data_IF_738598185325
#
_entry.id   IF_738598185325
#
_cell.length_a   1.000
_cell.length_b   1.000
_cell.length_c   1.000
_cell.angle_alpha   90.00
_cell.angle_beta   90.00
_cell.angle_gamma   90.00
#
_symmetry.space_group_name_H-M   'P 1'
#
loop_
_entity.id
_entity.type
_entity.pdbx_description
1 polymer ?
#
# COMPACT_ATOMS: atom_id res chain seq x y z
N UNK A 1 -4.94 -13.19 18.63
CA UNK A 1 -4.31 -11.94 19.05
C UNK A 1 -2.87 -12.24 19.44
N UNK A 2 -1.98 -12.20 18.45
CA UNK A 2 -0.57 -12.52 18.66
C UNK A 2 0.14 -11.38 19.39
N UNK A 3 1.16 -11.69 20.20
CA UNK A 3 1.92 -10.58 20.83
C UNK A 3 2.58 -9.65 19.84
N UNK A 4 3.06 -10.18 18.71
CA UNK A 4 3.72 -9.33 17.72
C UNK A 4 2.74 -8.33 17.11
N UNK A 5 1.53 -8.77 16.79
CA UNK A 5 0.55 -7.84 16.23
C UNK A 5 0.00 -6.93 17.32
N UNK A 6 0.07 -7.37 18.57
CA UNK A 6 -0.28 -6.49 19.69
C UNK A 6 0.71 -5.33 19.78
N UNK A 7 2.01 -5.63 19.68
CA UNK A 7 3.02 -4.57 19.64
C UNK A 7 2.84 -3.70 18.41
N UNK A 8 2.50 -4.32 17.28
CA UNK A 8 2.20 -3.56 16.06
C UNK A 8 1.08 -2.56 16.31
N UNK A 9 -0.01 -3.00 16.94
CA UNK A 9 -1.14 -2.12 17.20
C UNK A 9 -0.77 -1.00 18.16
N UNK A 10 -0.01 -1.31 19.21
CA UNK A 10 0.32 -0.26 20.16
C UNK A 10 1.25 0.77 19.53
N UNK A 11 2.15 0.33 18.64
CA UNK A 11 2.98 1.28 17.90
C UNK A 11 2.12 2.17 17.02
N UNK A 12 1.16 1.57 16.31
CA UNK A 12 0.26 2.37 15.47
C UNK A 12 -0.50 3.39 16.31
N UNK A 13 -0.95 2.99 17.50
CA UNK A 13 -1.69 3.90 18.36
C UNK A 13 -0.80 5.04 18.85
N UNK A 14 0.41 4.72 19.30
CA UNK A 14 1.30 5.74 19.85
C UNK A 14 1.87 6.64 18.78
N UNK A 15 1.73 6.27 17.51
CA UNK A 15 2.18 7.15 16.43
C UNK A 15 1.40 8.46 16.37
N UNK A 16 0.24 8.54 17.01
CA UNK A 16 -0.62 9.73 16.92
C UNK A 16 -0.11 10.88 17.80
N UNK A 17 0.05 10.70 19.11
CA UNK A 17 0.48 11.84 19.93
C UNK A 17 1.84 12.38 19.53
N UNK A 18 2.76 11.51 19.09
CA UNK A 18 4.04 12.01 18.59
C UNK A 18 3.83 12.84 17.33
N UNK A 19 2.82 12.48 16.52
CA UNK A 19 2.46 13.33 15.40
C UNK A 19 2.01 14.71 15.85
N UNK A 20 1.16 14.77 16.88
CA UNK A 20 0.76 16.08 17.42
C UNK A 20 1.98 16.87 17.89
N UNK A 21 2.88 16.23 18.65
CA UNK A 21 4.03 16.95 19.17
C UNK A 21 4.95 17.45 18.06
N UNK A 22 5.23 16.63 17.05
CA UNK A 22 6.12 17.07 15.98
C UNK A 22 5.45 17.93 14.93
N UNK A 23 4.12 18.12 15.00
CA UNK A 23 3.50 19.09 14.10
C UNK A 23 4.05 20.49 14.30
N UNK A 24 4.20 20.93 15.55
CA UNK A 24 4.62 22.29 15.84
C UNK A 24 6.10 22.53 15.56
N UNK A 25 6.89 21.46 15.46
CA UNK A 25 8.34 21.58 15.36
C UNK A 25 8.75 22.28 14.07
N UNK A 26 9.87 22.99 14.14
CA UNK A 26 10.45 23.65 12.98
C UNK A 26 11.05 22.65 12.03
N UNK A 27 11.42 23.11 10.82
CA UNK A 27 11.81 22.15 9.77
C UNK A 27 12.97 21.23 10.16
N UNK A 28 14.12 21.80 10.52
CA UNK A 28 15.26 20.95 10.85
C UNK A 28 15.02 20.11 12.09
N UNK A 29 14.43 20.72 13.12
CA UNK A 29 14.17 19.98 14.35
C UNK A 29 13.16 18.86 14.11
N UNK A 30 12.12 19.15 13.34
CA UNK A 30 11.14 18.11 13.01
C UNK A 30 11.79 16.98 12.22
N UNK A 31 12.62 17.33 11.24
CA UNK A 31 13.32 16.32 10.45
C UNK A 31 14.16 15.41 11.33
N UNK A 32 15.02 16.01 12.16
CA UNK A 32 15.92 15.20 12.98
C UNK A 32 15.17 14.41 14.04
N UNK A 33 14.13 14.99 14.65
CA UNK A 33 13.35 14.25 15.62
C UNK A 33 12.60 13.09 15.00
N UNK A 34 12.02 13.29 13.82
CA UNK A 34 11.33 12.19 13.14
C UNK A 34 12.30 11.08 12.79
N UNK A 35 13.49 11.44 12.28
CA UNK A 35 14.49 10.41 11.97
C UNK A 35 14.90 9.65 13.21
N UNK A 36 15.14 10.38 14.31
CA UNK A 36 15.57 9.72 15.54
C UNK A 36 14.48 8.80 16.08
N UNK A 37 13.22 9.25 16.06
CA UNK A 37 12.13 8.41 16.55
C UNK A 37 11.97 7.17 15.68
N UNK A 38 12.04 7.33 14.36
CA UNK A 38 11.95 6.18 13.48
C UNK A 38 13.06 5.19 13.73
N UNK A 39 14.30 5.67 13.86
CA UNK A 39 15.41 4.77 14.14
C UNK A 39 15.25 4.08 15.49
N UNK A 40 14.79 4.81 16.51
CA UNK A 40 14.62 4.21 17.82
C UNK A 40 13.57 3.13 17.84
N UNK A 41 12.42 3.39 17.21
CA UNK A 41 11.39 2.37 17.13
C UNK A 41 11.84 1.18 16.28
N UNK A 42 12.60 1.45 15.21
CA UNK A 42 13.13 0.36 14.41
C UNK A 42 14.04 -0.54 15.23
N UNK A 43 14.92 0.06 16.02
CA UNK A 43 15.79 -0.74 16.88
C UNK A 43 15.00 -1.48 17.94
N UNK A 44 13.98 -0.83 18.51
CA UNK A 44 13.20 -1.45 19.57
C UNK A 44 12.43 -2.66 19.06
N UNK A 45 11.85 -2.56 17.87
CA UNK A 45 10.98 -3.63 17.37
C UNK A 45 11.65 -4.54 16.35
N UNK A 46 12.93 -4.33 16.04
CA UNK A 46 13.63 -5.15 15.06
C UNK A 46 14.87 -5.83 15.60
N UNK A 47 15.46 -5.33 16.68
CA UNK A 47 16.67 -5.89 17.21
C UNK A 47 17.86 -5.68 16.30
N UNK A 48 18.80 -6.62 16.30
CA UNK A 48 20.01 -6.46 15.48
C UNK A 48 19.77 -6.66 13.98
N UNK A 49 18.52 -6.77 13.53
CA UNK A 49 18.27 -7.02 12.12
C UNK A 49 18.11 -5.73 11.32
N UNK A 50 18.32 -4.57 11.93
CA UNK A 50 18.28 -3.32 11.19
C UNK A 50 19.42 -3.22 10.18
N UNK A 51 20.42 -4.10 10.29
CA UNK A 51 21.56 -4.06 9.38
C UNK A 51 21.12 -4.31 7.94
N UNK A 52 20.10 -5.14 7.73
CA UNK A 52 19.62 -5.36 6.37
C UNK A 52 19.08 -4.08 5.75
N UNK A 53 18.24 -3.36 6.48
CA UNK A 53 17.73 -2.08 5.98
C UNK A 53 18.87 -1.10 5.75
N UNK A 54 19.82 -1.04 6.68
CA UNK A 54 20.94 -0.11 6.52
C UNK A 54 21.72 -0.41 5.25
N UNK A 55 22.00 -1.70 5.01
CA UNK A 55 22.74 -2.07 3.82
C UNK A 55 21.93 -1.74 2.57
N UNK A 56 20.61 -1.92 2.64
CA UNK A 56 19.78 -1.62 1.47
C UNK A 56 19.85 -0.14 1.12
N UNK A 57 19.74 0.73 2.12
CA UNK A 57 19.81 2.17 1.86
C UNK A 57 21.20 2.56 1.34
N UNK A 58 22.25 2.01 1.96
CA UNK A 58 23.60 2.33 1.51
C UNK A 58 23.81 1.89 0.07
N UNK A 59 23.30 0.72 -0.29
CA UNK A 59 23.43 0.25 -1.66
C UNK A 59 22.66 1.12 -2.63
N UNK A 60 21.47 1.56 -2.25
CA UNK A 60 20.69 2.45 -3.12
C UNK A 60 21.44 3.74 -3.38
N UNK A 61 21.99 4.35 -2.32
CA UNK A 61 22.74 5.59 -2.50
C UNK A 61 23.98 5.35 -3.37
N UNK A 62 24.71 4.27 -3.10
CA UNK A 62 25.93 3.99 -3.85
C UNK A 62 25.63 3.76 -5.32
N UNK A 63 24.52 3.09 -5.62
CA UNK A 63 24.12 2.94 -7.02
C UNK A 63 23.68 4.26 -7.63
N UNK A 64 23.09 5.16 -6.84
CA UNK A 64 22.70 6.46 -7.37
C UNK A 64 23.92 7.24 -7.84
N UNK A 65 24.94 7.35 -6.99
CA UNK A 65 26.13 8.08 -7.45
C UNK A 65 26.94 7.26 -8.46
N UNK A 66 26.92 5.94 -8.36
CA UNK A 66 27.74 5.12 -9.25
C UNK A 66 27.28 5.21 -10.70
N UNK A 67 25.99 5.03 -10.93
CA UNK A 67 25.41 5.07 -12.28
C UNK A 67 24.20 5.99 -12.26
N UNK A 68 24.42 7.31 -12.20
CA UNK A 68 23.28 8.24 -12.21
C UNK A 68 22.45 8.15 -13.48
N UNK A 69 23.07 7.78 -14.61
CA UNK A 69 22.36 7.68 -15.88
C UNK A 69 21.39 6.50 -15.92
N UNK A 70 21.65 5.44 -15.16
CA UNK A 70 20.83 4.24 -15.21
C UNK A 70 20.55 3.71 -13.80
N UNK A 71 20.40 4.61 -12.84
CA UNK A 71 20.16 4.19 -11.45
C UNK A 71 18.80 3.54 -11.26
N UNK A 72 17.84 3.80 -12.16
CA UNK A 72 16.49 3.25 -11.99
C UNK A 72 16.50 1.73 -12.01
N UNK A 73 16.85 1.14 -13.16
CA UNK A 73 16.82 -0.31 -13.29
C UNK A 73 17.83 -0.98 -12.39
N UNK A 74 19.02 -0.38 -12.23
CA UNK A 74 20.02 -0.96 -11.36
C UNK A 74 19.53 -1.04 -9.92
N UNK A 75 18.95 0.05 -9.41
CA UNK A 75 18.43 0.05 -8.05
C UNK A 75 17.27 -0.91 -7.90
N UNK A 76 16.38 -0.97 -8.89
CA UNK A 76 15.25 -1.89 -8.83
C UNK A 76 15.72 -3.34 -8.76
N UNK A 77 16.63 -3.73 -9.65
CA UNK A 77 17.13 -5.09 -9.68
C UNK A 77 17.89 -5.42 -8.39
N UNK A 78 18.70 -4.46 -7.92
CA UNK A 78 19.45 -4.68 -6.69
C UNK A 78 18.51 -4.90 -5.51
N UNK A 79 17.45 -4.09 -5.42
CA UNK A 79 16.55 -4.20 -4.28
C UNK A 79 15.75 -5.50 -4.33
N UNK A 80 15.29 -5.89 -5.52
CA UNK A 80 14.57 -7.16 -5.63
C UNK A 80 15.48 -8.35 -5.31
N UNK A 81 16.71 -8.34 -5.84
CA UNK A 81 17.65 -9.42 -5.52
C UNK A 81 17.96 -9.44 -4.03
N UNK A 82 18.02 -8.27 -3.38
CA UNK A 82 18.33 -8.25 -1.97
C UNK A 82 17.14 -8.71 -1.15
N UNK A 83 15.92 -8.46 -1.64
CA UNK A 83 14.74 -9.08 -1.04
C UNK A 83 14.83 -10.60 -1.11
N UNK A 84 15.24 -11.12 -2.27
CA UNK A 84 15.43 -12.56 -2.40
C UNK A 84 16.46 -13.07 -1.40
N UNK A 85 17.57 -12.34 -1.26
CA UNK A 85 18.60 -12.72 -0.30
C UNK A 85 18.08 -12.68 1.12
N UNK A 86 17.28 -11.67 1.45
CA UNK A 86 16.80 -11.48 2.82
C UNK A 86 15.77 -12.53 3.20
N UNK A 87 14.94 -12.96 2.24
CA UNK A 87 13.92 -13.94 2.54
C UNK A 87 14.46 -15.37 2.55
N UNK A 88 15.72 -15.58 2.19
CA UNK A 88 16.32 -16.90 2.20
C UNK A 88 17.33 -17.08 3.33
N UNK A 89 17.16 -16.37 4.45
CA UNK A 89 18.08 -16.52 5.57
C UNK A 89 18.06 -17.94 6.13
N UNK A 90 16.87 -18.54 6.23
CA UNK A 90 16.78 -19.93 6.67
C UNK A 90 17.49 -20.85 5.69
N UNK A 91 17.41 -20.55 4.39
CA UNK A 91 18.11 -21.35 3.39
C UNK A 91 19.62 -21.27 3.56
N UNK A 92 20.12 -20.19 4.17
CA UNK A 92 21.55 -20.02 4.41
C UNK A 92 21.91 -20.09 5.87
N UNK A 93 20.97 -20.39 6.75
CA UNK A 93 21.26 -20.60 8.16
C UNK A 93 21.38 -19.33 8.99
N UNK A 94 21.22 -18.16 8.39
CA UNK A 94 21.30 -16.93 9.16
C UNK A 94 20.06 -16.80 10.06
N UNK A 95 20.16 -16.03 11.15
CA UNK A 95 19.01 -15.89 12.05
C UNK A 95 17.78 -15.37 11.34
N UNK A 96 16.62 -15.93 11.68
CA UNK A 96 15.38 -15.57 11.04
C UNK A 96 14.92 -14.19 11.49
N UNK A 97 14.32 -13.41 10.58
CA UNK A 97 13.84 -12.08 10.94
C UNK A 97 12.38 -12.08 11.39
N UNK A 98 12.03 -11.16 12.29
CA UNK A 98 10.65 -11.02 12.71
C UNK A 98 9.82 -10.44 11.56
N UNK A 99 8.50 -10.71 11.56
CA UNK A 99 7.65 -10.10 10.52
C UNK A 99 7.70 -8.59 10.50
N UNK A 100 8.00 -7.96 11.63
CA UNK A 100 8.26 -6.52 11.64
C UNK A 100 9.34 -6.16 10.63
N UNK A 101 10.43 -6.93 10.63
CA UNK A 101 11.51 -6.66 9.69
C UNK A 101 11.05 -6.86 8.25
N UNK A 102 10.21 -7.86 8.00
CA UNK A 102 9.72 -8.08 6.64
C UNK A 102 8.87 -6.91 6.16
N UNK A 103 7.97 -6.42 7.02
CA UNK A 103 7.16 -5.27 6.63
C UNK A 103 8.03 -4.03 6.40
N UNK A 104 8.99 -3.80 7.31
CA UNK A 104 9.87 -2.66 7.15
C UNK A 104 10.63 -2.77 5.83
N UNK A 105 11.05 -3.99 5.49
CA UNK A 105 11.78 -4.16 4.25
C UNK A 105 10.90 -3.87 3.04
N UNK A 106 9.63 -4.28 3.08
CA UNK A 106 8.74 -3.94 1.98
C UNK A 106 8.62 -2.43 1.81
N UNK A 107 8.38 -1.73 2.92
CA UNK A 107 8.21 -0.28 2.84
C UNK A 107 9.49 0.39 2.32
N UNK A 108 10.64 -0.04 2.82
CA UNK A 108 11.90 0.54 2.40
C UNK A 108 12.16 0.26 0.92
N UNK A 109 11.81 -0.94 0.46
CA UNK A 109 11.95 -1.24 -0.96
C UNK A 109 11.16 -0.25 -1.79
N UNK A 110 9.88 -0.05 -1.46
CA UNK A 110 9.06 0.88 -2.22
C UNK A 110 9.67 2.28 -2.20
N UNK A 111 10.04 2.76 -1.01
CA UNK A 111 10.53 4.13 -0.89
C UNK A 111 11.82 4.33 -1.67
N UNK A 112 12.75 3.40 -1.56
CA UNK A 112 14.03 3.59 -2.23
C UNK A 112 13.88 3.48 -3.74
N UNK A 113 13.01 2.60 -4.22
CA UNK A 113 12.81 2.51 -5.66
C UNK A 113 12.23 3.83 -6.19
N UNK A 114 11.26 4.40 -5.47
CA UNK A 114 10.72 5.68 -5.90
C UNK A 114 11.79 6.77 -5.87
N UNK A 115 12.63 6.79 -4.83
CA UNK A 115 13.68 7.79 -4.77
C UNK A 115 14.63 7.65 -5.95
N UNK A 116 14.99 6.41 -6.29
CA UNK A 116 15.89 6.20 -7.43
C UNK A 116 15.24 6.70 -8.71
N UNK A 117 13.94 6.46 -8.87
CA UNK A 117 13.27 6.94 -10.08
C UNK A 117 13.26 8.47 -10.13
N UNK A 118 13.04 9.11 -8.98
CA UNK A 118 13.06 10.56 -8.92
C UNK A 118 14.43 11.09 -9.30
N UNK A 119 15.49 10.46 -8.79
CA UNK A 119 16.84 10.89 -9.12
C UNK A 119 17.11 10.72 -10.61
N UNK A 120 16.66 9.59 -11.19
CA UNK A 120 16.84 9.37 -12.62
C UNK A 120 16.14 10.44 -13.42
N UNK A 121 14.88 10.73 -13.09
CA UNK A 121 14.13 11.74 -13.83
C UNK A 121 14.77 13.12 -13.68
N UNK A 122 15.22 13.47 -12.48
CA UNK A 122 15.83 14.78 -12.27
C UNK A 122 17.14 14.90 -13.04
N UNK A 123 17.96 13.84 -13.03
CA UNK A 123 19.22 13.87 -13.76
C UNK A 123 18.98 14.01 -15.26
N UNK A 124 18.01 13.26 -15.79
CA UNK A 124 17.65 13.42 -17.20
C UNK A 124 17.14 14.85 -17.45
N UNK A 125 16.47 15.43 -16.46
CA UNK A 125 15.98 16.80 -16.61
C UNK A 125 17.13 17.77 -16.75
N UNK A 126 18.14 17.70 -15.87
CA UNK A 126 19.29 18.60 -16.02
C UNK A 126 20.03 18.36 -17.32
N UNK A 127 20.17 17.08 -17.72
CA UNK A 127 20.88 16.78 -18.96
C UNK A 127 20.18 17.42 -20.15
N UNK A 128 18.86 17.22 -20.26
CA UNK A 128 18.10 17.89 -21.31
C UNK A 128 18.15 19.41 -21.14
N UNK A 129 18.33 19.89 -19.91
CA UNK A 129 18.33 21.32 -19.66
C UNK A 129 19.56 21.98 -20.29
N UNK A 130 20.75 21.43 -20.05
CA UNK A 130 21.87 22.06 -20.75
C UNK A 130 22.02 21.56 -22.17
N UNK A 131 21.26 20.54 -22.58
CA UNK A 131 21.25 20.16 -23.99
C UNK A 131 20.43 21.16 -24.81
N UNK A 132 19.28 21.58 -24.29
CA UNK A 132 18.41 22.50 -25.02
C UNK A 132 18.86 23.94 -24.94
N UNK A 133 19.48 24.35 -23.85
CA UNK A 133 19.90 25.73 -23.66
C UNK A 133 18.84 26.66 -23.14
N UNK A 134 17.64 26.15 -22.85
CA UNK A 134 16.53 26.96 -22.33
C UNK A 134 16.14 26.40 -20.96
N UNK A 135 16.54 27.09 -19.90
CA UNK A 135 16.23 26.67 -18.53
C UNK A 135 14.75 26.90 -18.26
N UNK A 136 14.00 25.82 -18.07
CA UNK A 136 12.58 25.93 -17.80
C UNK A 136 12.34 26.26 -16.33
N UNK A 137 11.11 26.69 -16.04
CA UNK A 137 10.72 27.00 -14.69
C UNK A 137 10.59 25.76 -13.83
N UNK A 138 10.49 25.95 -12.50
CA UNK A 138 10.37 24.80 -11.61
C UNK A 138 9.10 24.01 -11.84
N UNK A 139 9.24 22.75 -12.22
CA UNK A 139 8.10 21.88 -12.49
C UNK A 139 7.71 21.13 -11.22
N UNK A 140 6.40 21.02 -11.00
CA UNK A 140 5.88 20.33 -9.82
C UNK A 140 6.23 18.84 -9.87
N UNK A 141 6.61 18.30 -8.71
CA UNK A 141 6.95 16.90 -8.59
C UNK A 141 8.41 16.56 -8.75
N UNK A 142 9.25 17.52 -9.13
CA UNK A 142 10.67 17.27 -9.33
C UNK A 142 11.45 17.73 -8.12
N UNK A 143 12.51 16.99 -7.79
CA UNK A 143 13.34 17.31 -6.65
C UNK A 143 14.23 18.53 -6.96
N UNK A 144 14.52 19.35 -5.94
CA UNK A 144 15.38 20.51 -6.19
C UNK A 144 16.83 20.14 -6.42
N UNK A 145 17.35 19.15 -5.71
CA UNK A 145 18.75 18.75 -5.84
C UNK A 145 18.89 17.30 -5.40
N UNK A 146 20.03 16.72 -5.74
CA UNK A 146 20.31 15.33 -5.36
C UNK A 146 20.41 15.24 -3.84
N UNK A 147 19.79 14.24 -3.21
CA UNK A 147 19.85 14.15 -1.75
C UNK A 147 21.22 13.63 -1.28
N UNK A 148 21.61 14.08 -0.09
CA UNK A 148 22.81 13.58 0.54
C UNK A 148 22.53 12.28 1.28
N UNK A 149 23.60 11.61 1.71
CA UNK A 149 23.45 10.34 2.41
C UNK A 149 22.65 10.52 3.69
N UNK A 150 23.00 11.55 4.49
CA UNK A 150 22.28 11.78 5.74
C UNK A 150 20.85 12.20 5.47
N UNK A 151 20.63 12.96 4.38
CA UNK A 151 19.27 13.33 4.01
C UNK A 151 18.43 12.11 3.67
N UNK A 152 19.01 11.17 2.91
CA UNK A 152 18.30 9.94 2.60
C UNK A 152 18.02 9.13 3.86
N UNK A 153 18.99 9.08 4.77
CA UNK A 153 18.79 8.35 6.01
C UNK A 153 17.63 8.95 6.81
N UNK A 154 17.57 10.28 6.87
CA UNK A 154 16.48 10.93 7.59
C UNK A 154 15.15 10.70 6.92
N UNK A 155 15.12 10.73 5.58
CA UNK A 155 13.87 10.49 4.87
C UNK A 155 13.36 9.07 5.08
N UNK A 156 14.26 8.09 5.02
CA UNK A 156 13.84 6.69 5.09
C UNK A 156 13.32 6.33 6.47
N UNK A 157 14.03 6.74 7.53
CA UNK A 157 13.64 6.39 8.89
C UNK A 157 12.66 7.38 9.50
N UNK A 158 11.84 8.04 8.69
CA UNK A 158 10.75 8.81 9.24
C UNK A 158 9.76 7.87 9.92
N UNK A 159 9.29 8.27 11.10
CA UNK A 159 8.38 7.39 11.85
C UNK A 159 7.07 7.21 11.10
N UNK A 160 6.67 8.20 10.32
CA UNK A 160 5.50 8.05 9.46
C UNK A 160 5.83 7.07 8.35
N UNK A 161 5.02 6.04 8.20
CA UNK A 161 5.18 5.09 7.12
C UNK A 161 6.44 4.26 7.18
N UNK A 162 6.78 3.77 8.38
CA UNK A 162 7.95 2.92 8.54
C UNK A 162 7.59 1.51 8.96
N UNK A 163 6.47 1.31 9.67
CA UNK A 163 6.03 -0.03 10.06
C UNK A 163 4.90 -0.52 9.15
N UNK A 164 3.80 0.23 9.08
CA UNK A 164 2.67 -0.10 8.22
C UNK A 164 2.70 0.65 6.90
N UNK A 165 3.11 1.91 6.91
CA UNK A 165 2.96 2.78 5.77
C UNK A 165 2.10 3.96 6.11
N UNK A 166 1.38 4.50 5.13
CA UNK A 166 1.44 4.04 3.74
C UNK A 166 2.63 4.64 3.04
N UNK A 167 2.95 4.12 1.87
CA UNK A 167 4.04 4.66 1.08
C UNK A 167 3.82 6.13 0.74
N UNK A 168 4.91 6.88 0.76
CA UNK A 168 4.89 8.27 0.29
C UNK A 168 6.17 8.53 -0.49
N UNK A 169 6.04 9.31 -1.55
CA UNK A 169 7.20 9.70 -2.32
C UNK A 169 8.07 10.68 -1.54
N UNK A 170 9.33 10.76 -1.92
CA UNK A 170 10.26 11.67 -1.23
C UNK A 170 9.81 13.12 -1.38
N UNK A 171 9.33 13.48 -2.57
CA UNK A 171 8.84 14.84 -2.78
C UNK A 171 7.82 15.22 -1.72
N UNK A 172 6.98 14.26 -1.32
CA UNK A 172 6.03 14.53 -0.24
C UNK A 172 6.76 14.86 1.04
N UNK A 173 7.85 14.15 1.33
CA UNK A 173 8.62 14.45 2.52
C UNK A 173 9.19 15.86 2.47
N UNK A 174 9.72 16.25 1.32
CA UNK A 174 10.28 17.59 1.20
C UNK A 174 9.21 18.65 1.38
N UNK A 175 8.03 18.44 0.80
CA UNK A 175 6.94 19.40 0.98
C UNK A 175 6.46 19.42 2.43
N UNK A 176 6.58 18.31 3.14
CA UNK A 176 6.18 18.30 4.54
C UNK A 176 7.18 19.05 5.42
N UNK A 177 8.47 18.96 5.11
CA UNK A 177 9.46 19.70 5.90
C UNK A 177 9.44 21.18 5.58
N UNK A 178 9.18 21.53 4.31
CA UNK A 178 9.18 22.92 3.88
C UNK A 178 7.81 23.58 3.98
N UNK A 179 6.85 22.92 4.60
CA UNK A 179 5.51 23.48 4.72
C UNK A 179 5.53 24.68 5.66
N UNK A 180 5.10 25.86 5.22
CA UNK A 180 5.12 27.02 6.10
C UNK A 180 3.90 27.07 7.01
N UNK A 181 4.10 27.66 8.19
CA UNK A 181 3.07 27.84 9.20
C UNK A 181 2.36 26.53 9.52
N UNK A 182 3.03 25.60 10.20
CA UNK A 182 2.40 24.31 10.49
C UNK A 182 1.14 24.42 11.33
N UNK A 183 1.05 25.42 12.20
CA UNK A 183 -0.12 25.56 13.05
C UNK A 183 -1.39 25.89 12.31
N UNK A 184 -1.28 26.38 11.07
CA UNK A 184 -2.46 26.77 10.31
C UNK A 184 -3.24 25.57 9.80
N UNK A 185 -2.56 24.55 9.31
CA UNK A 185 -3.27 23.39 8.72
C UNK A 185 -4.02 22.64 9.82
N UNK A 186 -5.30 22.35 9.64
CA UNK A 186 -6.07 21.67 10.69
C UNK A 186 -5.73 20.18 10.75
N UNK A 187 -5.68 19.67 11.97
CA UNK A 187 -5.41 18.24 12.20
C UNK A 187 -6.52 17.54 12.97
N UNK A 188 -7.04 18.16 14.03
CA UNK A 188 -7.99 17.46 14.89
C UNK A 188 -9.31 17.17 14.17
N UNK A 189 -9.81 18.13 13.40
CA UNK A 189 -11.10 17.92 12.73
C UNK A 189 -11.03 16.80 11.69
N UNK A 190 -10.08 16.78 10.76
CA UNK A 190 -10.00 15.62 9.85
C UNK A 190 -9.69 14.33 10.58
N UNK A 191 -8.91 14.39 11.66
CA UNK A 191 -8.60 13.18 12.42
C UNK A 191 -9.86 12.59 13.02
N UNK A 192 -10.75 13.44 13.54
CA UNK A 192 -12.03 12.94 14.05
C UNK A 192 -12.93 12.47 12.90
N UNK A 193 -12.89 13.19 11.77
CA UNK A 193 -13.71 12.80 10.62
C UNK A 193 -13.30 11.46 10.03
N UNK A 194 -12.05 11.03 10.26
CA UNK A 194 -11.62 9.74 9.75
C UNK A 194 -11.57 8.67 10.83
N UNK A 195 -11.46 9.06 12.11
CA UNK A 195 -11.31 8.10 13.19
C UNK A 195 -12.65 7.69 13.83
N UNK A 196 -13.77 8.24 13.36
CA UNK A 196 -15.05 7.86 13.92
C UNK A 196 -15.38 6.36 13.76
N UNK A 197 -15.12 5.69 12.62
CA UNK A 197 -15.50 4.29 12.52
C UNK A 197 -14.47 3.30 13.06
N UNK A 198 -13.29 3.77 13.48
CA UNK A 198 -12.25 2.85 13.91
C UNK A 198 -12.66 1.96 15.09
N UNK A 199 -13.24 2.48 16.19
CA UNK A 199 -13.67 1.55 17.25
C UNK A 199 -14.74 0.58 16.80
N UNK A 200 -15.71 1.04 16.01
CA UNK A 200 -16.74 0.14 15.51
C UNK A 200 -16.15 -0.91 14.58
N UNK A 201 -15.22 -0.49 13.71
CA UNK A 201 -14.56 -1.43 12.81
C UNK A 201 -13.79 -2.48 13.60
N UNK A 202 -13.09 -2.06 14.65
CA UNK A 202 -12.35 -2.99 15.49
C UNK A 202 -13.25 -3.98 16.20
N UNK A 203 -14.37 -3.50 16.73
CA UNK A 203 -15.32 -4.39 17.39
C UNK A 203 -15.89 -5.40 16.40
N UNK A 204 -16.22 -4.95 15.19
CA UNK A 204 -16.71 -5.85 14.16
C UNK A 204 -15.65 -6.90 13.81
N UNK A 205 -14.38 -6.48 13.75
CA UNK A 205 -13.30 -7.41 13.46
C UNK A 205 -13.19 -8.48 14.53
N UNK A 206 -13.18 -8.07 15.80
CA UNK A 206 -13.08 -9.03 16.89
C UNK A 206 -14.27 -9.97 16.93
N UNK A 207 -15.47 -9.48 16.59
CA UNK A 207 -16.65 -10.33 16.56
C UNK A 207 -16.45 -11.51 15.61
N UNK A 208 -16.15 -11.20 14.35
CA UNK A 208 -15.98 -12.26 13.36
C UNK A 208 -14.75 -13.10 13.65
N UNK A 209 -13.74 -12.51 14.31
CA UNK A 209 -12.56 -13.27 14.66
C UNK A 209 -12.86 -14.33 15.70
N UNK A 210 -13.61 -13.97 16.73
CA UNK A 210 -13.93 -14.90 17.81
C UNK A 210 -14.97 -15.93 17.38
N UNK A 211 -15.99 -15.49 16.65
CA UNK A 211 -17.07 -16.40 16.27
C UNK A 211 -16.58 -17.47 15.29
N UNK A 212 -15.82 -17.06 14.27
CA UNK A 212 -15.39 -17.97 13.21
C UNK A 212 -13.88 -17.88 13.06
N UNK A 213 -13.13 -18.67 13.82
CA UNK A 213 -11.67 -18.64 13.71
C UNK A 213 -11.19 -19.16 12.35
N UNK A 214 -10.03 -18.65 11.93
CA UNK A 214 -9.46 -19.04 10.65
C UNK A 214 -8.87 -20.45 10.68
N UNK A 215 -8.38 -20.89 11.84
CA UNK A 215 -7.69 -22.17 11.94
C UNK A 215 -8.62 -23.37 11.77
N UNK A 216 -9.94 -23.15 11.73
CA UNK A 216 -10.87 -24.26 11.63
C UNK A 216 -10.66 -25.04 10.34
N UNK A 217 -10.42 -24.36 9.22
CA UNK A 217 -10.22 -25.03 7.95
C UNK A 217 -8.94 -25.87 7.95
N UNK A 218 -7.97 -25.55 8.81
CA UNK A 218 -6.83 -26.44 8.99
C UNK A 218 -7.26 -27.77 9.58
N UNK A 219 -8.25 -27.76 10.46
CA UNK A 219 -8.77 -28.97 11.08
C UNK A 219 -9.61 -29.74 10.07
N UNK A 220 -9.38 -31.06 10.00
CA UNK A 220 -10.09 -31.90 9.04
C UNK A 220 -11.57 -32.01 9.37
N UNK A 221 -11.93 -32.00 10.65
CA UNK A 221 -13.32 -32.20 11.04
C UNK A 221 -14.24 -31.09 10.54
N UNK A 222 -13.69 -29.92 10.21
CA UNK A 222 -14.50 -28.86 9.63
C UNK A 222 -15.09 -29.27 8.29
N UNK A 223 -14.36 -30.09 7.52
CA UNK A 223 -14.80 -30.46 6.19
C UNK A 223 -15.94 -31.47 6.19
N UNK A 224 -16.19 -32.13 7.33
CA UNK A 224 -17.33 -33.03 7.44
C UNK A 224 -18.66 -32.29 7.45
N UNK A 225 -18.65 -30.98 7.69
CA UNK A 225 -19.88 -30.21 7.64
C UNK A 225 -20.39 -30.13 6.21
N UNK A 226 -21.69 -29.96 6.01
CA UNK A 226 -22.24 -29.92 4.65
C UNK A 226 -21.71 -28.72 3.88
N UNK A 227 -21.78 -28.83 2.55
CA UNK A 227 -21.35 -27.73 1.68
C UNK A 227 -22.01 -26.39 2.01
N UNK A 228 -23.32 -26.31 2.31
CA UNK A 228 -23.86 -25.01 2.75
C UNK A 228 -23.16 -24.44 3.96
N UNK A 229 -22.75 -25.29 4.91
CA UNK A 229 -22.04 -24.79 6.08
C UNK A 229 -20.73 -24.12 5.66
N UNK A 230 -20.00 -24.73 4.72
CA UNK A 230 -18.79 -24.11 4.21
C UNK A 230 -19.10 -22.81 3.46
N UNK A 231 -20.21 -22.78 2.71
CA UNK A 231 -20.55 -21.57 1.97
C UNK A 231 -20.88 -20.42 2.90
N UNK A 232 -21.51 -20.70 4.05
CA UNK A 232 -21.75 -19.63 5.01
C UNK A 232 -20.49 -19.29 5.82
N UNK A 233 -19.60 -20.26 6.04
CA UNK A 233 -18.37 -20.00 6.80
C UNK A 233 -17.33 -19.25 5.99
N UNK A 234 -17.37 -19.35 4.66
CA UNK A 234 -16.34 -18.73 3.84
C UNK A 234 -16.45 -17.21 3.77
N UNK A 235 -17.57 -16.63 4.20
CA UNK A 235 -17.75 -15.18 4.18
C UNK A 235 -17.03 -14.52 5.35
N UNK A 236 -17.26 -14.93 6.61
CA UNK A 236 -16.65 -14.18 7.72
C UNK A 236 -15.13 -14.19 7.73
N UNK A 237 -14.48 -15.13 7.04
CA UNK A 237 -13.02 -15.13 6.99
C UNK A 237 -12.52 -13.85 6.32
N UNK A 238 -13.00 -13.57 5.10
CA UNK A 238 -12.62 -12.33 4.45
C UNK A 238 -13.28 -11.13 5.09
N UNK A 239 -14.43 -11.32 5.73
CA UNK A 239 -14.98 -10.21 6.52
C UNK A 239 -13.98 -9.74 7.57
N UNK A 240 -13.44 -10.69 8.34
CA UNK A 240 -12.45 -10.35 9.36
C UNK A 240 -11.17 -9.83 8.73
N UNK A 241 -10.72 -10.42 7.63
CA UNK A 241 -9.51 -9.96 6.97
C UNK A 241 -9.63 -8.49 6.56
N UNK A 242 -10.71 -8.18 5.82
CA UNK A 242 -10.95 -6.82 5.38
C UNK A 242 -11.12 -5.88 6.56
N UNK A 243 -11.83 -6.32 7.60
CA UNK A 243 -12.09 -5.47 8.75
C UNK A 243 -10.79 -5.13 9.48
N UNK A 244 -9.91 -6.13 9.65
CA UNK A 244 -8.64 -5.89 10.33
C UNK A 244 -7.75 -4.96 9.53
N UNK A 245 -7.64 -5.19 8.22
CA UNK A 245 -6.87 -4.26 7.40
C UNK A 245 -7.46 -2.87 7.43
N UNK A 246 -8.79 -2.78 7.46
CA UNK A 246 -9.43 -1.48 7.53
C UNK A 246 -9.07 -0.76 8.82
N UNK A 247 -9.11 -1.48 9.94
CA UNK A 247 -8.76 -0.87 11.23
C UNK A 247 -7.32 -0.38 11.21
N UNK A 248 -6.40 -1.24 10.75
CA UNK A 248 -4.99 -0.88 10.75
C UNK A 248 -4.73 0.33 9.86
N UNK A 249 -5.33 0.35 8.68
CA UNK A 249 -5.04 1.42 7.73
C UNK A 249 -5.72 2.72 8.13
N UNK A 250 -6.91 2.66 8.70
CA UNK A 250 -7.55 3.86 9.24
C UNK A 250 -6.71 4.43 10.36
N UNK A 251 -6.22 3.58 11.26
CA UNK A 251 -5.35 4.06 12.34
C UNK A 251 -4.09 4.68 11.77
N UNK A 252 -3.50 4.06 10.75
CA UNK A 252 -2.28 4.59 10.16
C UNK A 252 -2.53 5.95 9.53
N UNK A 253 -3.64 6.09 8.81
CA UNK A 253 -3.95 7.37 8.19
C UNK A 253 -4.20 8.45 9.24
N UNK A 254 -4.90 8.10 10.33
CA UNK A 254 -5.12 9.07 11.40
C UNK A 254 -3.81 9.50 12.03
N UNK A 255 -2.91 8.54 12.28
CA UNK A 255 -1.62 8.88 12.84
C UNK A 255 -0.80 9.75 11.92
N UNK A 256 -0.91 9.52 10.61
CA UNK A 256 -0.19 10.35 9.65
C UNK A 256 -0.77 11.74 9.58
N UNK A 257 -2.10 11.87 9.72
CA UNK A 257 -2.72 13.18 9.77
C UNK A 257 -2.27 13.93 11.01
N UNK A 258 -2.08 13.23 12.12
CA UNK A 258 -1.72 13.87 13.38
C UNK A 258 -0.47 14.73 13.25
N UNK A 259 0.44 14.35 12.35
CA UNK A 259 1.65 15.11 12.10
C UNK A 259 1.50 16.09 10.95
N UNK A 260 0.32 16.17 10.34
CA UNK A 260 0.13 17.05 9.21
C UNK A 260 0.77 16.58 7.92
N UNK A 261 1.27 15.35 7.89
CA UNK A 261 1.92 14.84 6.70
C UNK A 261 0.91 14.63 5.57
N UNK A 262 1.32 14.94 4.35
CA UNK A 262 0.48 14.75 3.18
C UNK A 262 -0.57 15.80 2.97
N UNK A 263 -0.59 16.86 3.76
CA UNK A 263 -1.58 17.91 3.62
C UNK A 263 -1.26 18.76 2.40
N UNK A 264 -2.26 18.99 1.56
CA UNK A 264 -2.13 19.81 0.36
C UNK A 264 -3.40 20.61 0.16
N UNK A 265 -3.31 21.74 -0.54
CA UNK A 265 -4.53 22.49 -0.87
C UNK A 265 -5.46 21.66 -1.75
N UNK A 266 -6.76 21.86 -1.55
CA UNK A 266 -7.74 21.14 -2.36
C UNK A 266 -7.65 21.56 -3.82
N UNK A 267 -7.27 22.81 -4.08
CA UNK A 267 -7.14 23.27 -5.46
C UNK A 267 -6.02 22.59 -6.21
N UNK A 268 -5.08 21.94 -5.50
CA UNK A 268 -4.01 21.22 -6.17
C UNK A 268 -4.52 19.98 -6.90
N UNK A 269 -5.73 19.51 -6.57
CA UNK A 269 -6.31 18.33 -7.19
C UNK A 269 -5.36 17.14 -7.09
N UNK A 270 -4.75 17.00 -5.92
CA UNK A 270 -3.78 15.93 -5.71
C UNK A 270 -4.44 14.56 -5.84
N UNK A 271 -3.62 13.57 -6.14
CA UNK A 271 -4.08 12.20 -6.30
C UNK A 271 -3.62 11.34 -5.13
N UNK A 272 -4.32 10.23 -4.92
CA UNK A 272 -4.01 9.32 -3.83
C UNK A 272 -2.62 8.71 -4.00
N UNK A 273 -1.69 9.09 -3.13
CA UNK A 273 -0.31 8.68 -3.23
C UNK A 273 0.52 9.48 -4.20
N UNK A 274 -0.10 9.95 -5.29
CA UNK A 274 0.61 10.66 -6.33
C UNK A 274 1.01 12.09 -6.02
N UNK A 275 0.52 12.65 -4.93
CA UNK A 275 0.79 14.03 -4.60
C UNK A 275 0.04 14.97 -5.50
N UNK A 276 0.41 16.26 -5.47
CA UNK A 276 -0.31 17.24 -6.29
C UNK A 276 -0.08 17.01 -7.78
N UNK A 277 -1.10 17.34 -8.56
CA UNK A 277 -1.00 17.32 -10.03
C UNK A 277 -1.12 18.70 -10.64
N UNK A 278 -1.60 19.69 -9.90
CA UNK A 278 -1.66 21.07 -10.35
C UNK A 278 -0.95 21.95 -9.32
N UNK A 279 -0.06 22.80 -9.80
CA UNK A 279 0.70 23.66 -8.90
C UNK A 279 -0.21 24.70 -8.26
N UNK A 280 0.01 24.94 -6.97
CA UNK A 280 -0.74 25.94 -6.24
C UNK A 280 0.24 26.84 -5.47
N UNK A 281 -0.11 28.12 -5.27
CA UNK A 281 0.80 29.03 -4.60
C UNK A 281 0.90 28.71 -3.13
N UNK A 282 2.12 28.70 -2.57
CA UNK A 282 2.25 28.52 -1.13
C UNK A 282 1.65 29.70 -0.40
N UNK A 283 1.11 29.48 0.81
CA UNK A 283 0.47 30.59 1.53
C UNK A 283 1.46 31.67 1.91
N UNK A 284 0.98 32.92 1.91
CA UNK A 284 1.81 34.04 2.29
C UNK A 284 1.61 34.48 3.73
N UNK A 285 0.41 34.31 4.27
CA UNK A 285 0.10 34.68 5.63
C UNK A 285 -0.58 33.52 6.35
N UNK A 286 -0.37 33.40 7.66
CA UNK A 286 -1.04 32.32 8.40
C UNK A 286 -2.55 32.39 8.33
N UNK A 287 -3.11 33.60 8.31
CA UNK A 287 -4.56 33.74 8.18
C UNK A 287 -5.04 33.23 6.83
N UNK A 288 -4.29 33.53 5.77
CA UNK A 288 -4.64 33.01 4.44
C UNK A 288 -4.56 31.50 4.41
N UNK A 289 -3.53 30.92 5.03
CA UNK A 289 -3.42 29.47 5.09
C UNK A 289 -4.59 28.86 5.85
N UNK A 290 -5.00 29.49 6.95
CA UNK A 290 -6.16 29.02 7.70
C UNK A 290 -7.44 29.14 6.88
N UNK A 291 -7.50 30.13 5.99
CA UNK A 291 -8.69 30.30 5.17
C UNK A 291 -8.86 29.17 4.16
N UNK A 292 -7.76 28.64 3.64
CA UNK A 292 -7.83 27.59 2.64
C UNK A 292 -8.30 26.28 3.25
N UNK A 293 -8.90 25.44 2.41
CA UNK A 293 -9.35 24.12 2.80
C UNK A 293 -8.31 23.08 2.41
N UNK A 294 -8.03 22.16 3.33
CA UNK A 294 -6.93 21.21 3.17
C UNK A 294 -7.46 19.78 3.22
N UNK A 295 -6.85 18.91 2.43
CA UNK A 295 -7.22 17.51 2.38
C UNK A 295 -5.98 16.63 2.54
N UNK A 296 -6.18 15.45 3.11
CA UNK A 296 -5.11 14.50 3.38
C UNK A 296 -5.27 13.25 2.52
N UNK A 297 -5.72 13.42 1.28
CA UNK A 297 -6.00 12.28 0.43
C UNK A 297 -4.74 11.64 -0.15
N UNK A 298 -3.61 12.34 -0.14
CA UNK A 298 -2.38 11.75 -0.66
C UNK A 298 -1.96 10.53 0.17
N UNK A 299 -2.08 10.63 1.49
CA UNK A 299 -1.77 9.50 2.37
C UNK A 299 -2.90 8.48 2.43
N UNK A 300 -4.07 8.82 1.90
CA UNK A 300 -5.23 7.95 1.92
C UNK A 300 -4.94 6.63 1.22
N UNK A 301 -4.98 5.52 1.96
CA UNK A 301 -4.60 4.23 1.43
C UNK A 301 -5.78 3.32 1.10
N UNK A 302 -6.94 3.57 1.70
CA UNK A 302 -8.12 2.74 1.48
C UNK A 302 -9.37 3.60 1.55
N UNK A 303 -10.36 3.23 0.72
CA UNK A 303 -11.69 3.81 0.77
C UNK A 303 -12.64 2.68 1.19
N UNK A 304 -13.15 2.77 2.43
CA UNK A 304 -14.00 1.71 2.95
C UNK A 304 -15.27 1.56 2.10
N UNK A 305 -15.94 2.67 1.81
CA UNK A 305 -17.23 2.60 1.13
C UNK A 305 -17.09 2.04 -0.27
N UNK A 306 -16.14 2.57 -1.05
CA UNK A 306 -16.02 2.15 -2.44
C UNK A 306 -15.63 0.69 -2.55
N UNK A 307 -14.62 0.26 -1.78
CA UNK A 307 -14.20 -1.13 -1.82
C UNK A 307 -15.31 -2.06 -1.33
N UNK A 308 -16.00 -1.68 -0.27
CA UNK A 308 -17.04 -2.53 0.30
C UNK A 308 -18.21 -2.68 -0.66
N UNK A 309 -18.61 -1.59 -1.32
CA UNK A 309 -19.80 -1.59 -2.16
C UNK A 309 -19.50 -1.27 -3.62
N UNK A 310 -18.38 -1.76 -4.15
CA UNK A 310 -18.11 -1.57 -5.57
C UNK A 310 -18.89 -2.58 -6.40
N UNK A 311 -18.89 -2.36 -7.71
CA UNK A 311 -19.56 -3.27 -8.63
C UNK A 311 -18.53 -4.14 -9.32
N UNK A 312 -17.67 -3.53 -10.13
CA UNK A 312 -16.70 -4.27 -10.92
C UNK A 312 -15.49 -4.64 -10.09
N UNK A 313 -14.92 -5.81 -10.37
CA UNK A 313 -13.73 -6.25 -9.65
C UNK A 313 -12.56 -5.33 -9.93
N UNK A 314 -12.46 -4.81 -11.15
CA UNK A 314 -11.36 -3.92 -11.51
C UNK A 314 -11.31 -2.70 -10.58
N UNK A 315 -12.44 -2.00 -10.45
CA UNK A 315 -12.47 -0.81 -9.61
C UNK A 315 -12.28 -1.18 -8.13
N UNK A 316 -12.80 -2.32 -7.72
CA UNK A 316 -12.59 -2.76 -6.35
C UNK A 316 -11.13 -2.95 -6.02
N UNK A 317 -10.37 -3.53 -6.95
CA UNK A 317 -8.93 -3.65 -6.74
C UNK A 317 -8.24 -2.30 -6.84
N UNK A 318 -8.74 -1.42 -7.72
CA UNK A 318 -8.16 -0.09 -7.85
C UNK A 318 -8.24 0.69 -6.54
N UNK A 319 -9.38 0.63 -5.86
CA UNK A 319 -9.54 1.35 -4.60
C UNK A 319 -8.89 0.63 -3.42
N UNK A 320 -8.22 -0.49 -3.67
CA UNK A 320 -7.55 -1.25 -2.62
C UNK A 320 -6.06 -0.92 -2.64
N UNK A 321 -5.54 -0.43 -1.51
CA UNK A 321 -4.14 -0.03 -1.39
C UNK A 321 -3.75 0.98 -2.47
N UNK A 322 -4.40 2.14 -2.42
CA UNK A 322 -4.23 3.13 -3.49
C UNK A 322 -2.78 3.58 -3.62
N UNK A 323 -2.08 3.75 -2.50
CA UNK A 323 -0.70 4.22 -2.54
C UNK A 323 0.19 3.23 -3.29
N UNK A 324 0.35 2.02 -2.75
CA UNK A 324 1.19 1.03 -3.38
C UNK A 324 0.68 0.72 -4.78
N UNK A 325 -0.64 0.80 -4.98
CA UNK A 325 -1.18 0.55 -6.31
C UNK A 325 -0.66 1.57 -7.32
N UNK A 326 -0.65 2.85 -6.93
CA UNK A 326 -0.06 3.86 -7.80
C UNK A 326 1.42 3.61 -8.00
N UNK A 327 2.12 3.21 -6.93
CA UNK A 327 3.54 2.92 -7.02
C UNK A 327 3.82 1.86 -8.08
N UNK A 328 3.09 0.74 -8.00
CA UNK A 328 3.19 -0.29 -9.02
C UNK A 328 2.85 0.25 -10.40
N UNK A 329 1.70 0.92 -10.50
CA UNK A 329 1.20 1.36 -11.80
C UNK A 329 2.20 2.26 -12.52
N UNK A 330 2.98 3.05 -11.78
CA UNK A 330 3.96 3.89 -12.45
C UNK A 330 5.28 3.14 -12.69
N UNK A 331 5.84 2.54 -11.63
CA UNK A 331 7.21 2.06 -11.76
C UNK A 331 7.33 0.71 -12.46
N UNK A 332 6.23 -0.03 -12.61
CA UNK A 332 6.25 -1.35 -13.23
C UNK A 332 5.32 -1.41 -14.45
N UNK A 333 4.07 -1.00 -14.27
CA UNK A 333 3.11 -1.09 -15.36
C UNK A 333 3.52 -0.21 -16.55
N UNK A 334 4.00 1.01 -16.27
CA UNK A 334 4.49 1.85 -17.35
C UNK A 334 5.79 1.30 -17.94
N UNK A 335 6.67 0.77 -17.10
CA UNK A 335 7.97 0.27 -17.53
C UNK A 335 7.94 -1.20 -17.93
N UNK A 336 6.76 -1.80 -18.00
CA UNK A 336 6.66 -3.21 -18.39
C UNK A 336 7.08 -3.37 -19.85
N UNK A 337 8.02 -4.27 -20.15
CA UNK A 337 8.44 -4.43 -21.55
C UNK A 337 7.35 -5.00 -22.44
N UNK A 338 6.30 -5.61 -21.88
CA UNK A 338 5.23 -6.18 -22.68
C UNK A 338 4.29 -5.10 -23.18
N UNK A 339 3.54 -5.43 -24.23
CA UNK A 339 2.57 -4.53 -24.82
C UNK A 339 1.13 -4.94 -24.60
N UNK A 340 0.85 -6.24 -24.53
CA UNK A 340 -0.51 -6.70 -24.31
C UNK A 340 -0.98 -6.33 -22.91
N UNK A 341 -2.25 -5.94 -22.80
CA UNK A 341 -2.82 -5.56 -21.51
C UNK A 341 -2.82 -6.75 -20.55
N UNK A 342 -3.16 -7.94 -21.06
CA UNK A 342 -3.20 -9.13 -20.21
C UNK A 342 -1.81 -9.48 -19.71
N UNK A 343 -0.81 -9.42 -20.59
CA UNK A 343 0.55 -9.79 -20.18
C UNK A 343 1.14 -8.74 -19.22
N UNK A 344 0.86 -7.47 -19.47
CA UNK A 344 1.31 -6.42 -18.54
C UNK A 344 0.65 -6.58 -17.17
N UNK A 345 -0.64 -6.90 -17.16
CA UNK A 345 -1.33 -7.15 -15.90
C UNK A 345 -0.74 -8.36 -15.19
N UNK A 346 -0.39 -9.41 -15.94
CA UNK A 346 0.23 -10.58 -15.35
C UNK A 346 1.59 -10.25 -14.74
N UNK A 347 2.38 -9.42 -15.43
CA UNK A 347 3.67 -8.99 -14.90
C UNK A 347 3.47 -8.22 -13.59
N UNK A 348 2.50 -7.30 -13.57
CA UNK A 348 2.23 -6.54 -12.36
C UNK A 348 1.79 -7.45 -11.22
N UNK A 349 0.91 -8.42 -11.51
CA UNK A 349 0.44 -9.33 -10.48
C UNK A 349 1.58 -10.18 -9.94
N UNK A 350 2.45 -10.67 -10.82
CA UNK A 350 3.58 -11.48 -10.39
C UNK A 350 4.53 -10.68 -9.51
N UNK A 351 4.82 -9.44 -9.91
CA UNK A 351 5.72 -8.62 -9.09
C UNK A 351 5.07 -8.25 -7.76
N UNK A 352 3.76 -8.01 -7.73
CA UNK A 352 3.08 -7.74 -6.48
C UNK A 352 3.12 -8.95 -5.56
N UNK A 353 2.91 -10.15 -6.11
CA UNK A 353 2.99 -11.36 -5.30
C UNK A 353 4.41 -11.56 -4.77
N UNK A 354 5.42 -11.30 -5.61
CA UNK A 354 6.79 -11.39 -5.15
C UNK A 354 7.08 -10.40 -4.03
N UNK A 355 6.54 -9.19 -4.15
CA UNK A 355 6.70 -8.18 -3.09
C UNK A 355 6.04 -8.66 -1.79
N UNK A 356 4.85 -9.23 -1.89
CA UNK A 356 4.15 -9.69 -0.69
C UNK A 356 4.91 -10.83 -0.01
N UNK A 357 5.40 -11.79 -0.78
CA UNK A 357 6.13 -12.90 -0.21
C UNK A 357 6.39 -14.05 -1.17
N UNK A 358 7.28 -14.96 -0.79
CA UNK A 358 7.64 -16.10 -1.61
C UNK A 358 6.75 -17.31 -1.39
N UNK A 359 5.81 -17.25 -0.45
CA UNK A 359 4.97 -18.40 -0.16
C UNK A 359 4.04 -18.67 -1.35
N UNK A 360 3.77 -19.95 -1.65
CA UNK A 360 2.97 -20.27 -2.85
C UNK A 360 1.55 -19.74 -2.82
N UNK A 361 1.01 -19.41 -1.64
CA UNK A 361 -0.36 -18.92 -1.58
C UNK A 361 -0.55 -17.62 -2.35
N UNK A 362 0.39 -16.69 -2.20
CA UNK A 362 0.33 -15.44 -2.95
C UNK A 362 0.35 -15.72 -4.46
N UNK A 363 1.24 -16.62 -4.89
CA UNK A 363 1.33 -16.93 -6.32
C UNK A 363 0.02 -17.50 -6.83
N UNK A 364 -0.55 -18.46 -6.10
CA UNK A 364 -1.81 -19.06 -6.53
C UNK A 364 -2.93 -18.03 -6.61
N UNK A 365 -3.08 -17.20 -5.57
CA UNK A 365 -4.17 -16.23 -5.56
C UNK A 365 -4.02 -15.21 -6.69
N UNK A 366 -2.83 -14.63 -6.83
CA UNK A 366 -2.62 -13.61 -7.83
C UNK A 366 -2.49 -14.17 -9.24
N UNK A 367 -2.38 -15.50 -9.38
CA UNK A 367 -2.49 -16.11 -10.70
C UNK A 367 -3.93 -16.46 -11.04
N UNK A 368 -4.76 -16.75 -10.03
CA UNK A 368 -6.17 -16.99 -10.28
C UNK A 368 -6.96 -15.70 -10.51
N UNK A 369 -6.49 -14.58 -9.97
CA UNK A 369 -7.19 -13.30 -10.18
C UNK A 369 -7.36 -12.97 -11.66
N UNK A 370 -6.34 -13.08 -12.52
CA UNK A 370 -6.55 -12.71 -13.94
C UNK A 370 -7.64 -13.49 -14.64
N UNK A 371 -7.90 -14.73 -14.25
CA UNK A 371 -8.97 -15.49 -14.91
C UNK A 371 -10.31 -14.80 -14.75
N UNK A 372 -10.69 -14.49 -13.50
CA UNK A 372 -11.95 -13.82 -13.28
C UNK A 372 -11.91 -12.39 -13.81
N UNK A 373 -10.75 -11.73 -13.79
CA UNK A 373 -10.68 -10.40 -14.36
C UNK A 373 -11.02 -10.40 -15.85
N UNK A 374 -10.38 -11.29 -16.62
CA UNK A 374 -10.65 -11.36 -18.05
C UNK A 374 -12.08 -11.80 -18.33
N UNK A 375 -12.57 -12.77 -17.55
CA UNK A 375 -13.94 -13.22 -17.71
C UNK A 375 -14.91 -12.06 -17.51
N UNK A 376 -14.68 -11.26 -16.46
CA UNK A 376 -15.52 -10.09 -16.24
C UNK A 376 -15.42 -9.08 -17.36
N UNK A 377 -14.22 -8.78 -17.83
CA UNK A 377 -14.11 -7.82 -18.92
C UNK A 377 -14.93 -8.25 -20.11
N UNK A 378 -14.80 -9.52 -20.49
CA UNK A 378 -15.52 -10.02 -21.67
C UNK A 378 -17.03 -10.01 -21.43
N UNK A 379 -17.48 -10.53 -20.29
CA UNK A 379 -18.91 -10.63 -20.04
C UNK A 379 -19.56 -9.25 -19.95
N UNK A 380 -18.92 -8.32 -19.24
CA UNK A 380 -19.49 -6.98 -19.12
C UNK A 380 -19.55 -6.29 -20.48
N UNK A 381 -18.42 -6.25 -21.20
CA UNK A 381 -18.41 -5.59 -22.49
C UNK A 381 -19.32 -6.27 -23.51
N UNK A 382 -19.70 -7.53 -23.27
CA UNK A 382 -20.58 -8.22 -24.21
C UNK A 382 -22.05 -8.08 -23.86
N UNK A 383 -22.41 -7.92 -22.58
CA UNK A 383 -23.81 -7.99 -22.19
C UNK A 383 -24.39 -6.71 -21.59
N UNK A 384 -23.56 -5.84 -21.00
CA UNK A 384 -24.13 -4.70 -20.26
C UNK A 384 -24.92 -3.77 -21.17
N UNK A 385 -24.61 -3.75 -22.47
CA UNK A 385 -25.29 -2.86 -23.38
C UNK A 385 -26.66 -3.32 -23.84
N UNK A 386 -27.09 -4.52 -23.40
CA UNK A 386 -28.33 -5.11 -23.87
C UNK A 386 -29.47 -5.02 -22.86
N UNK A 387 -29.16 -4.87 -21.57
CA UNK A 387 -30.16 -4.96 -20.52
C UNK A 387 -30.91 -3.64 -20.33
N UNK A 388 -32.12 -3.74 -19.80
CA UNK A 388 -32.96 -2.60 -19.48
C UNK A 388 -32.46 -1.93 -18.19
N UNK A 389 -32.90 -0.70 -17.92
CA UNK A 389 -32.48 -0.05 -16.66
C UNK A 389 -32.82 -0.87 -15.42
N UNK A 390 -34.00 -1.48 -15.37
CA UNK A 390 -34.28 -2.43 -14.31
C UNK A 390 -33.36 -3.64 -14.40
N UNK A 391 -33.12 -4.13 -15.61
CA UNK A 391 -32.10 -5.15 -15.80
C UNK A 391 -30.72 -4.68 -15.40
N UNK A 392 -30.42 -3.40 -15.62
CA UNK A 392 -29.15 -2.86 -15.15
C UNK A 392 -29.05 -2.91 -13.63
N UNK A 393 -30.13 -2.54 -12.93
CA UNK A 393 -30.10 -2.61 -11.47
C UNK A 393 -29.95 -4.04 -10.97
N UNK A 394 -30.68 -4.98 -11.59
CA UNK A 394 -30.55 -6.37 -11.19
C UNK A 394 -29.15 -6.89 -11.46
N UNK A 395 -28.57 -6.53 -12.61
CA UNK A 395 -27.20 -6.91 -12.93
C UNK A 395 -26.23 -6.35 -11.90
N UNK A 396 -26.42 -5.09 -11.49
CA UNK A 396 -25.53 -4.47 -10.52
C UNK A 396 -25.62 -5.17 -9.16
N UNK A 397 -26.83 -5.50 -8.73
CA UNK A 397 -26.98 -6.18 -7.43
C UNK A 397 -26.35 -7.56 -7.46
N UNK A 398 -26.69 -8.37 -8.47
CA UNK A 398 -26.12 -9.70 -8.57
C UNK A 398 -24.61 -9.59 -8.70
N UNK A 399 -24.13 -8.56 -9.39
CA UNK A 399 -22.70 -8.38 -9.57
C UNK A 399 -22.01 -8.01 -8.28
N UNK A 400 -22.61 -7.18 -7.43
CA UNK A 400 -22.00 -6.87 -6.14
C UNK A 400 -21.87 -8.15 -5.33
N UNK A 401 -22.93 -8.96 -5.33
CA UNK A 401 -22.87 -10.22 -4.60
C UNK A 401 -21.78 -11.13 -5.15
N UNK A 402 -21.70 -11.24 -6.48
CA UNK A 402 -20.69 -12.11 -7.10
C UNK A 402 -19.27 -11.61 -6.83
N UNK A 403 -19.07 -10.30 -6.87
CA UNK A 403 -17.74 -9.74 -6.65
C UNK A 403 -17.29 -9.95 -5.21
N UNK A 404 -18.19 -9.75 -4.24
CA UNK A 404 -17.79 -9.99 -2.86
C UNK A 404 -17.56 -11.47 -2.62
N UNK A 405 -18.35 -12.35 -3.28
CA UNK A 405 -18.10 -13.77 -3.17
C UNK A 405 -16.75 -14.16 -3.75
N UNK A 406 -16.37 -13.55 -4.89
CA UNK A 406 -15.06 -13.83 -5.47
C UNK A 406 -13.94 -13.36 -4.56
N UNK A 407 -14.09 -12.18 -3.95
CA UNK A 407 -13.10 -11.72 -2.99
C UNK A 407 -12.95 -12.69 -1.83
N UNK A 408 -14.07 -13.20 -1.30
CA UNK A 408 -13.99 -14.20 -0.23
C UNK A 408 -13.26 -15.45 -0.72
N UNK A 409 -13.69 -15.94 -1.88
CA UNK A 409 -13.16 -17.18 -2.46
C UNK A 409 -11.64 -17.11 -2.61
N UNK A 410 -11.14 -15.99 -3.10
CA UNK A 410 -9.70 -15.85 -3.27
C UNK A 410 -9.01 -15.45 -1.99
N UNK A 411 -9.75 -14.90 -1.03
CA UNK A 411 -9.18 -14.59 0.28
C UNK A 411 -8.75 -15.84 1.01
N UNK A 412 -9.57 -16.89 0.98
CA UNK A 412 -9.12 -18.13 1.61
C UNK A 412 -7.78 -18.59 1.05
N UNK A 413 -7.67 -18.66 -0.28
CA UNK A 413 -6.42 -19.05 -0.90
C UNK A 413 -5.28 -18.13 -0.51
N UNK A 414 -5.57 -16.84 -0.34
CA UNK A 414 -4.53 -15.90 0.06
C UNK A 414 -4.07 -16.13 1.50
N UNK A 415 -5.01 -16.44 2.40
CA UNK A 415 -4.71 -16.39 3.83
C UNK A 415 -4.30 -17.73 4.44
N UNK A 416 -4.66 -18.86 3.82
CA UNK A 416 -4.15 -20.13 4.34
C UNK A 416 -2.63 -20.22 4.22
N UNK A 417 -2.06 -19.62 3.18
CA UNK A 417 -0.61 -19.45 2.99
C UNK A 417 0.11 -20.78 2.75
N UNK A 418 -0.57 -21.91 2.83
CA UNK A 418 0.05 -23.22 2.64
C UNK A 418 -0.60 -23.91 1.46
N UNK A 419 0.23 -24.47 0.59
CA UNK A 419 -0.25 -25.06 -0.65
C UNK A 419 -1.24 -26.19 -0.38
N UNK A 420 -0.89 -27.10 0.54
CA UNK A 420 -1.71 -28.29 0.76
C UNK A 420 -3.08 -27.92 1.31
N UNK A 421 -3.13 -27.12 2.37
CA UNK A 421 -4.41 -26.76 2.96
C UNK A 421 -5.23 -25.90 2.00
N UNK A 422 -4.58 -24.98 1.30
CA UNK A 422 -5.28 -24.16 0.32
C UNK A 422 -5.95 -25.03 -0.75
N UNK A 423 -5.19 -25.97 -1.32
CA UNK A 423 -5.76 -26.85 -2.34
C UNK A 423 -6.87 -27.71 -1.76
N UNK A 424 -6.70 -28.19 -0.53
CA UNK A 424 -7.72 -29.05 0.07
C UNK A 424 -9.03 -28.29 0.26
N UNK A 425 -8.96 -27.07 0.78
CA UNK A 425 -10.18 -26.28 0.94
C UNK A 425 -10.77 -25.89 -0.41
N UNK A 426 -9.91 -25.56 -1.37
CA UNK A 426 -10.36 -25.16 -2.70
C UNK A 426 -11.12 -26.29 -3.39
N UNK A 427 -10.64 -27.53 -3.27
CA UNK A 427 -11.38 -28.67 -3.79
C UNK A 427 -12.61 -28.96 -2.93
N UNK A 428 -12.56 -28.62 -1.64
CA UNK A 428 -13.72 -28.83 -0.78
C UNK A 428 -14.93 -28.02 -1.21
N UNK A 429 -14.71 -26.87 -1.85
CA UNK A 429 -15.80 -26.08 -2.40
C UNK A 429 -16.05 -26.39 -3.86
N UNK A 430 -15.37 -27.40 -4.40
CA UNK A 430 -15.60 -27.90 -5.76
C UNK A 430 -15.31 -26.86 -6.83
N UNK A 431 -14.37 -25.95 -6.55
CA UNK A 431 -13.92 -24.95 -7.53
C UNK A 431 -15.10 -24.16 -8.08
N UNK A 432 -16.02 -23.77 -7.18
CA UNK A 432 -17.28 -23.19 -7.61
C UNK A 432 -17.08 -21.94 -8.46
N UNK A 433 -16.28 -20.99 -7.96
CA UNK A 433 -16.09 -19.75 -8.70
C UNK A 433 -15.30 -19.99 -9.98
N UNK A 434 -14.30 -20.86 -9.94
CA UNK A 434 -13.49 -21.11 -11.13
C UNK A 434 -14.33 -21.66 -12.28
N UNK A 435 -15.21 -22.61 -11.98
CA UNK A 435 -16.09 -23.14 -13.03
C UNK A 435 -17.02 -22.06 -13.56
N UNK A 436 -17.59 -21.24 -12.67
CA UNK A 436 -18.44 -20.14 -13.12
C UNK A 436 -17.63 -19.10 -13.89
N UNK A 437 -16.40 -18.83 -13.45
CA UNK A 437 -15.54 -17.89 -14.16
C UNK A 437 -15.26 -18.37 -15.58
N UNK A 438 -14.97 -19.67 -15.73
CA UNK A 438 -14.80 -20.22 -17.07
C UNK A 438 -16.11 -20.18 -17.85
N UNK A 439 -17.22 -20.45 -17.18
CA UNK A 439 -18.53 -20.31 -17.82
C UNK A 439 -18.79 -18.86 -18.21
N UNK A 440 -18.41 -17.92 -17.35
CA UNK A 440 -18.58 -16.51 -17.67
C UNK A 440 -17.73 -16.11 -18.87
N UNK A 441 -16.50 -16.61 -18.93
CA UNK A 441 -15.60 -16.29 -20.04
C UNK A 441 -15.96 -17.09 -21.29
#
# INVERSE_FOLDING_TARGET
MSPEEWTYLVVLLISIPIGFLFKKAGPGLKRWGAAAVGLGLTLFTCGPHTLHSLVTILGTWALIQAQPCSCHALALAWTFSYLLFFRALSLLGLPTPTPFTNAVQLLLTLKLVSLASEVQDLHLAQRKEMASGFSKGPTLGLLPDVPSLMETLSYSYCYVGIMTGPFFRYRTYLDWLEQPFPGAVPSLRPLLRRAWPAPLFGLLFLLSSHLFPLEAVREDAFYARPLPARLFYMIPVFFAFRMRFYVAWIAAECGCIAAGFGAYPVAAKARAGGGPTLQCPPPSSPEKAASLEYDYETIRNIDCYSTDFCVRVRDGMRYWNMTVQWWLAQYIYKSAPARSYVLRSAWTMLLSAYWHGLHPGYYLSFLTIPLCLAAEGRLESALRGRLSPGGQKAWDWVHWFLKMRAYDYMCMGFVLLSLADTLRYWASIYFCIHFLALAALGLGLALGGGSPSRRKAASQPTSLAPEKLREELEACGIENLYFQ
#
